data_IF_346618449685
#
_entry.id   IF_346618449685
#
_cell.length_a   1.000
_cell.length_b   1.000
_cell.length_c   1.000
_cell.angle_alpha   90.00
_cell.angle_beta   90.00
_cell.angle_gamma   90.00
#
_symmetry.space_group_name_H-M   'P 1'
#
loop_
_entity.id
_entity.type
_entity.pdbx_description
1 polymer ?
#
# COMPACT_ATOMS: atom_id res chain seq x y z
N UNK A 1 -13.73 -6.46 5.59
CA UNK A 1 -12.37 -6.42 4.67
C UNK A 1 -11.16 -6.83 5.75
N UNK A 2 -10.63 -7.60 5.82
CA UNK A 2 -8.99 -7.86 6.39
C UNK A 2 -8.54 -7.13 5.70
N UNK A 3 -7.64 -6.52 6.04
CA UNK A 3 -6.23 -5.93 5.91
C UNK A 3 -5.14 -6.88 5.75
N UNK A 4 -4.22 -6.49 4.71
CA UNK A 4 -3.41 -7.74 4.25
C UNK A 4 -1.95 -7.04 5.41
N UNK A 5 -2.15 -8.59 6.40
CA UNK A 5 -0.50 -7.85 7.40
C UNK A 5 0.51 -8.47 6.44
N UNK A 6 0.79 -7.13 6.17
CA UNK A 6 2.60 -7.32 5.28
C UNK A 6 3.44 -7.61 6.49
N UNK A 7 4.05 -8.59 6.45
CA UNK A 7 4.95 -9.05 7.44
C UNK A 7 6.84 -8.70 6.91
N UNK A 8 7.17 -7.84 7.42
CA UNK A 8 8.10 -6.85 7.11
C UNK A 8 9.90 -8.00 7.26
N UNK A 9 9.76 -8.44 8.50
CA UNK A 9 10.70 -8.77 9.35
C UNK A 9 10.13 -10.38 9.95
N UNK A 10 10.73 -11.31 9.38
CA UNK A 10 10.29 -12.89 10.34
C UNK A 10 11.52 -12.92 11.27
N UNK A 11 11.21 -13.46 12.64
CA UNK A 11 12.45 -14.26 13.38
C UNK A 11 12.20 -15.43 13.80
N UNK A 12 13.06 -16.17 13.39
CA UNK A 12 13.08 -17.75 13.66
C UNK A 12 14.06 -18.09 14.75
N UNK A 13 13.53 -18.72 15.50
CA UNK A 13 14.71 -19.48 16.63
C UNK A 13 15.26 -20.82 15.82
N UNK A 14 16.54 -20.92 15.86
CA UNK A 14 16.88 -22.35 15.22
C UNK A 14 17.99 -22.41 16.07
N UNK A 15 18.44 -23.85 16.55
CA UNK A 15 19.53 -24.02 17.32
C UNK A 15 20.26 -23.16 17.99
N UNK A 16 19.60 -22.46 18.72
CA UNK A 16 19.76 -21.47 19.43
C UNK A 16 20.93 -20.09 19.15
N UNK A 17 19.97 -20.08 17.86
CA UNK A 17 20.60 -19.00 17.25
C UNK A 17 19.30 -18.22 16.53
N UNK A 18 19.41 -17.06 16.73
CA UNK A 18 17.91 -15.94 16.06
C UNK A 18 18.06 -15.75 14.83
N UNK A 19 17.77 -16.90 13.70
CA UNK A 19 17.54 -16.15 11.90
C UNK A 19 16.91 -14.98 11.61
N UNK A 20 17.22 -14.44 11.31
CA UNK A 20 16.45 -12.82 10.87
C UNK A 20 16.21 -13.23 8.94
N UNK A 21 15.00 -12.91 8.73
CA UNK A 21 14.45 -12.82 7.73
C UNK A 21 14.04 -11.69 6.93
N UNK A 22 14.59 -10.76 5.87
CA UNK A 22 14.18 -9.93 5.90
C UNK A 22 14.01 -9.42 4.32
N UNK A 23 13.04 -9.07 3.94
CA UNK A 23 12.54 -8.57 2.26
C UNK A 23 13.61 -7.53 1.99
N UNK A 24 14.44 -8.13 0.59
CA UNK A 24 15.28 -6.88 0.37
C UNK A 24 14.39 -6.71 -1.63
N UNK A 25 14.49 -5.33 -1.37
CA UNK A 25 14.62 -4.84 -3.07
C UNK A 25 15.74 -4.58 -3.42
N UNK A 26 15.94 -5.48 -4.45
CA UNK A 26 17.25 -5.33 -5.46
C UNK A 26 16.64 -4.63 -6.88
N UNK A 27 16.86 -3.77 -7.15
CA UNK A 27 16.58 -2.61 -9.13
C UNK A 27 18.29 -2.40 -9.14
N UNK A 28 18.30 -2.99 -10.65
CA UNK A 28 19.07 -2.47 -12.02
C UNK A 28 19.52 -1.08 -11.79
N UNK A 29 20.15 0.22 -11.60
CA UNK A 29 19.89 0.86 -12.25
C UNK A 29 19.80 1.46 -13.83
N UNK A 30 20.09 2.23 -14.12
CA UNK A 30 19.87 2.81 -15.37
C UNK A 30 21.66 3.13 -15.80
N UNK A 31 22.29 3.13 -14.55
CA UNK A 31 24.12 3.72 -15.17
C UNK A 31 24.85 2.36 -14.61
N UNK A 32 24.13 0.90 -15.30
CA UNK A 32 24.76 0.07 -15.22
C UNK A 32 24.81 -0.74 -13.14
N UNK A 33 24.65 0.37 -12.52
CA UNK A 33 24.67 0.00 -11.06
C UNK A 33 23.46 -0.69 -10.65
N UNK A 34 23.94 -1.85 -9.33
CA UNK A 34 22.76 -2.43 -8.70
C UNK A 34 22.33 -2.06 -7.58
N UNK A 35 21.25 -1.21 -7.43
CA UNK A 35 20.49 -1.08 -5.66
C UNK A 35 19.93 -2.00 -5.05
N UNK A 36 20.35 -2.38 -3.81
CA UNK A 36 19.75 -2.75 -2.50
C UNK A 36 19.35 -2.11 -1.64
N UNK A 37 17.97 -2.11 -1.55
CA UNK A 37 17.00 -2.09 -0.03
C UNK A 37 16.29 -2.54 0.53
N UNK A 38 16.47 -2.63 1.86
CA UNK A 38 15.11 -3.59 2.85
C UNK A 38 13.98 -2.63 2.76
N UNK A 39 12.79 -3.51 2.24
CA UNK A 39 11.70 -3.11 2.42
C UNK A 39 10.95 -2.76 3.29
N UNK A 40 10.81 -1.49 3.44
CA UNK A 40 9.53 -0.60 4.79
C UNK A 40 11.26 -0.19 5.90
N UNK A 41 12.03 -0.10 5.89
CA UNK A 41 13.81 0.65 6.06
C UNK A 41 14.41 1.21 4.80
N UNK A 42 14.27 2.59 4.71
CA UNK A 42 14.80 2.81 3.50
C UNK A 42 15.95 3.21 3.85
N UNK A 43 16.86 3.49 4.97
CA UNK A 43 17.92 4.04 5.40
C UNK A 43 19.18 2.64 5.42
N UNK A 44 18.22 1.12 5.06
CA UNK A 44 19.70 0.27 5.12
C UNK A 44 19.22 0.43 3.43
N UNK A 45 20.31 0.79 2.38
CA UNK A 45 20.34 1.26 1.02
C UNK A 45 21.60 1.24 1.09
N UNK A 46 22.29 0.40 0.09
CA UNK A 46 23.46 0.16 -0.67
C UNK A 46 22.99 0.47 -2.47
N UNK A 47 24.42 1.12 -3.30
CA UNK A 47 24.29 0.85 -4.79
C UNK A 47 25.84 0.19 -4.99
N UNK A 48 25.87 -0.87 -5.76
CA UNK A 48 27.04 -1.33 -5.98
C UNK A 48 27.39 -1.63 -7.76
N UNK A 49 28.37 -2.60 -8.27
CA UNK A 49 28.50 -2.98 -9.30
C UNK A 49 27.69 -4.16 -9.84
N UNK A 50 27.33 -4.98 -8.97
CA UNK A 50 26.48 -5.98 -9.40
C UNK A 50 25.64 -6.68 -8.34
N UNK A 51 24.40 -7.51 -8.34
CA UNK A 51 23.95 -8.04 -7.38
C UNK A 51 24.63 -8.43 -6.15
N UNK A 52 25.68 -9.37 -6.18
CA UNK A 52 26.05 -9.97 -5.34
C UNK A 52 27.12 -8.92 -4.47
N UNK A 53 27.37 -8.06 -4.84
CA UNK A 53 28.18 -7.11 -3.97
C UNK A 53 26.98 -6.28 -3.76
N UNK A 54 26.07 -6.32 -4.03
CA UNK A 54 25.30 -5.25 -3.37
C UNK A 54 24.42 -5.78 -2.20
N UNK A 55 24.29 -6.99 -2.46
CA UNK A 55 24.03 -7.94 -1.19
C UNK A 55 24.44 -8.04 0.16
N UNK A 56 26.25 -7.85 -0.13
CA UNK A 56 27.36 -8.09 0.32
C UNK A 56 26.98 -6.64 0.78
N UNK A 57 27.03 -6.13 0.66
CA UNK A 57 27.59 -4.20 1.15
C UNK A 57 26.10 -4.48 2.14
N UNK A 58 24.87 -4.60 1.85
CA UNK A 58 23.86 -4.75 2.66
C UNK A 58 23.94 -5.88 3.42
N UNK A 59 24.20 -6.76 3.33
CA UNK A 59 24.34 -7.71 4.67
C UNK A 59 25.30 -7.34 6.14
N UNK A 60 26.75 -6.85 5.61
CA UNK A 60 27.62 -6.09 6.27
C UNK A 60 27.00 -5.25 7.13
N UNK A 61 25.97 -3.85 6.68
CA UNK A 61 25.39 -2.87 7.28
C UNK A 61 24.51 -2.86 8.22
N UNK A 62 23.51 -4.23 8.22
CA UNK A 62 22.63 -5.02 8.57
C UNK A 62 23.00 -5.00 9.76
N UNK A 63 24.36 -6.00 9.82
CA UNK A 63 24.74 -6.57 10.28
C UNK A 63 25.38 -6.01 11.56
N UNK A 64 26.57 -4.80 11.03
CA UNK A 64 27.02 -4.07 12.06
C UNK A 64 26.38 -3.44 12.69
N UNK A 65 25.41 -2.71 12.26
CA UNK A 65 23.74 -2.13 13.19
C UNK A 65 23.60 -2.62 14.33
N UNK A 66 22.95 -4.08 13.70
CA UNK A 66 22.49 -4.98 14.66
C UNK A 66 23.92 -5.56 16.00
N UNK A 67 24.74 -5.64 15.67
CA UNK A 67 25.84 -6.01 16.35
C UNK A 67 25.88 -4.52 17.69
N UNK A 68 25.69 -3.25 16.90
CA UNK A 68 25.78 -2.16 17.75
C UNK A 68 24.42 -1.90 18.73
N UNK A 69 23.64 -2.54 18.40
CA UNK A 69 21.90 -1.93 18.84
C UNK A 69 21.67 -2.60 19.40
N UNK A 70 20.84 -2.33 19.91
CA UNK A 70 19.59 -3.77 20.59
C UNK A 70 18.20 -3.38 19.85
N UNK A 71 17.86 -4.58 19.83
CA UNK A 71 16.58 -4.59 18.67
C UNK A 71 15.17 -4.87 19.74
N UNK A 72 14.38 -3.90 20.26
CA UNK A 72 13.33 -3.71 21.11
C UNK A 72 11.91 -3.92 20.11
N UNK A 73 11.03 -4.67 20.49
CA UNK A 73 9.92 -4.75 19.78
C UNK A 73 8.67 -3.61 20.56
N UNK A 74 8.44 -2.53 20.27
CA UNK A 74 7.41 -1.89 20.90
C UNK A 74 5.94 -2.17 19.75
N UNK A 75 5.23 -2.66 20.48
CA UNK A 75 3.63 -3.37 20.03
C UNK A 75 2.80 -1.60 20.59
N UNK A 76 2.42 -0.92 19.55
CA UNK A 76 1.62 0.31 19.92
C UNK A 76 0.24 -0.05 19.34
N UNK A 77 -0.51 -0.14 20.46
CA UNK A 77 -1.91 0.05 20.44
C UNK A 77 -2.08 1.59 19.27
N UNK A 78 -2.52 1.65 18.28
CA UNK A 78 -3.36 2.41 17.37
C UNK A 78 -4.55 2.59 17.34
N UNK A 79 -5.01 3.51 18.40
CA UNK A 79 -6.46 4.04 18.94
C UNK A 79 -7.13 4.18 17.27
N UNK A 80 -8.21 3.44 17.05
CA UNK A 80 -9.55 2.90 16.43
C UNK A 80 -9.87 4.84 16.16
N UNK A 81 -9.21 5.75 15.03
CA UNK A 81 -9.93 6.71 14.55
C UNK A 81 -10.83 6.73 14.51
N UNK A 82 -12.01 7.41 14.79
CA UNK A 82 -13.54 7.73 14.01
C UNK A 82 -13.29 7.51 12.27
N UNK A 83 -14.22 6.94 12.44
CA UNK A 83 -14.31 7.13 10.37
C UNK A 83 -14.39 8.14 10.03
N UNK A 84 -13.97 8.84 8.72
CA UNK A 84 -14.23 11.02 8.98
C UNK A 84 -15.49 10.92 7.89
N UNK A 85 -15.99 9.84 7.65
CA UNK A 85 -17.43 10.06 7.28
C UNK A 85 -18.61 9.72 7.65
N UNK A 86 -18.05 8.72 9.32
CA UNK A 86 -19.44 8.24 10.20
C UNK A 86 -20.44 9.66 10.59
N UNK A 87 -19.71 11.05 10.16
CA UNK A 87 -20.00 12.47 10.70
C UNK A 87 -21.16 12.77 9.73
N UNK A 88 -21.21 12.22 8.34
CA UNK A 88 -22.04 11.75 7.39
C UNK A 88 -23.09 11.43 7.34
N UNK A 89 -23.24 9.93 7.69
CA UNK A 89 -23.81 8.94 7.94
C UNK A 89 -25.13 9.60 8.10
N UNK A 90 -26.21 9.50 7.32
CA UNK A 90 -27.97 10.03 7.35
C UNK A 90 -27.99 11.37 7.32
N UNK A 91 -27.31 12.35 7.06
CA UNK A 91 -27.63 13.50 7.33
C UNK A 91 -28.89 14.23 5.81
N UNK A 92 -29.35 13.65 5.49
CA UNK A 92 -29.70 13.36 4.45
C UNK A 92 -31.30 12.84 4.77
N UNK A 93 -31.32 12.13 6.06
CA UNK A 93 -32.55 11.06 6.18
C UNK A 93 -34.18 11.95 6.54
N UNK A 94 -33.77 13.14 6.86
CA UNK A 94 -35.08 13.64 7.57
C UNK A 94 -35.46 14.71 5.74
N UNK A 95 -34.95 14.83 5.39
CA UNK A 95 -34.69 15.77 4.07
C UNK A 95 -36.33 15.72 3.35
N UNK A 96 -37.24 16.80 3.11
CA UNK A 96 -37.96 16.85 2.35
C UNK A 96 -37.81 16.72 1.22
N UNK A 97 -37.00 16.93 0.56
CA UNK A 97 -36.12 17.16 -0.66
C UNK A 97 -35.50 15.74 -1.49
N UNK A 98 -35.38 14.54 -0.66
CA UNK A 98 -34.68 13.58 -0.51
C UNK A 98 -35.13 12.55 -1.83
N UNK A 99 -36.22 12.23 -2.03
CA UNK A 99 -37.05 11.40 -2.70
C UNK A 99 -37.23 12.31 -4.04
N UNK A 100 -37.57 13.79 -4.33
CA UNK A 100 -37.54 14.34 -5.58
C UNK A 100 -36.25 14.50 -6.02
N UNK A 101 -34.90 14.64 -5.04
CA UNK A 101 -33.52 14.89 -5.52
C UNK A 101 -33.20 13.47 -6.23
N UNK A 102 -33.49 12.47 -5.57
CA UNK A 102 -33.39 10.35 -6.44
C UNK A 102 -34.16 10.12 -7.95
N UNK A 103 -35.76 11.35 -7.65
CA UNK A 103 -36.07 10.97 -9.33
C UNK A 103 -35.64 11.67 -9.84
N UNK A 104 -35.09 13.12 -10.08
CA UNK A 104 -34.28 13.75 -11.05
C UNK A 104 -33.40 13.06 -11.44
N UNK A 105 -32.45 12.72 -10.38
CA UNK A 105 -31.05 11.52 -10.58
C UNK A 105 -31.74 10.56 -11.56
N UNK A 106 -32.42 9.86 -11.16
CA UNK A 106 -33.17 8.39 -11.93
C UNK A 106 -33.77 8.93 -13.37
N UNK A 107 -34.29 9.94 -13.43
CA UNK A 107 -34.76 10.66 -14.78
C UNK A 107 -34.03 11.07 -15.60
N UNK A 108 -32.69 11.43 -15.11
CA UNK A 108 -31.52 12.20 -15.53
C UNK A 108 -31.02 10.70 -16.29
N UNK A 109 -30.78 9.91 -15.39
CA UNK A 109 -29.60 8.43 -16.23
C UNK A 109 -30.34 8.13 -17.12
N UNK A 110 -31.73 7.79 -17.08
CA UNK A 110 -32.36 7.24 -18.37
C UNK A 110 -32.34 8.14 -19.39
N UNK A 111 -32.16 9.14 -19.22
CA UNK A 111 -32.33 10.11 -20.54
C UNK A 111 -30.97 9.74 -21.27
N UNK A 112 -29.53 10.23 -20.05
CA UNK A 112 -28.34 9.51 -20.34
C UNK A 112 -28.36 7.98 -21.33
N UNK A 113 -28.77 7.37 -20.62
CA UNK A 113 -28.86 5.91 -21.32
C UNK A 113 -29.19 5.84 -22.36
N UNK A 114 -30.53 5.97 -22.55
CA UNK A 114 -31.05 6.62 -24.18
C UNK A 114 -30.69 7.34 -24.68
N UNK A 115 -29.55 8.39 -24.78
CA UNK A 115 -29.18 9.18 -25.30
C UNK A 115 -27.75 8.05 -26.23
N UNK A 116 -26.94 7.70 -24.72
CA UNK A 116 -25.96 6.78 -25.18
C UNK A 116 -26.24 5.29 -26.34
N UNK A 117 -27.72 4.73 -25.87
CA UNK A 117 -27.99 3.80 -26.47
C UNK A 117 -27.86 4.12 -28.46
N UNK A 118 -28.28 5.56 -28.31
CA UNK A 118 -29.38 5.97 -29.66
C UNK A 118 -27.76 6.35 -30.23
N UNK A 119 -26.75 6.92 -29.89
CA UNK A 119 -25.24 7.39 -30.33
C UNK A 119 -24.90 6.28 -30.63
N UNK A 120 -24.82 4.78 -30.39
CA UNK A 120 -24.36 3.50 -30.43
C UNK A 120 -24.86 2.87 -31.91
N UNK A 121 -25.82 2.93 -31.65
CA UNK A 121 -27.06 2.55 -33.18
C UNK A 121 -26.59 3.33 -34.43
N UNK A 122 -26.42 4.68 -34.15
CA UNK A 122 -26.27 5.67 -34.86
C UNK A 122 -24.48 6.11 -35.19
N UNK A 123 -23.78 5.03 -34.40
CA UNK A 123 -22.24 4.83 -34.69
C UNK A 123 -21.35 6.49 -34.24
N UNK A 124 -22.22 7.19 -33.86
CA UNK A 124 -21.47 8.57 -33.05
C UNK A 124 -20.60 8.49 -31.93
N UNK A 125 -20.58 7.10 -31.57
CA UNK A 125 -19.41 6.63 -30.33
C UNK A 125 -19.45 5.30 -30.80
N UNK A 126 -18.04 4.74 -30.52
CA UNK A 126 -17.39 3.58 -31.05
C UNK A 126 -17.13 2.90 -30.00
#
# INVERSE_FOLDING_TARGET
MRSPQVNFMNTKLLNGQTKLSINVLVKNEKDGKVSARVLGLPEYSVTSSDRNSAISELDRLITANLLGNEVISLELEIPKSEHPWRKFAGIYKDSQLFDSVLTNIESHRHELDSQTATDYEEGKIA
#
